data_IF_782331220522
#
_entry.id   IF_782331220522
#
_cell.length_a   1.000
_cell.length_b   1.000
_cell.length_c   1.000
_cell.angle_alpha   90.00
_cell.angle_beta   90.00
_cell.angle_gamma   90.00
#
_symmetry.space_group_name_H-M   'P 1'
#
loop_
_entity.id
_entity.type
_entity.pdbx_description
1 polymer ?
#
# COMPACT_ATOMS: atom_id res chain seq x y z
N UNK A 1 -11.97 -19.60 2.96
CA UNK A 1 -10.72 -19.07 2.69
C UNK A 1 -10.21 -17.92 3.24
N UNK A 2 -9.37 -18.09 4.09
CA UNK A 2 -8.71 -16.57 4.26
C UNK A 2 -7.56 -15.89 3.49
N UNK A 3 -7.42 -14.93 3.62
CA UNK A 3 -6.11 -14.24 2.53
C UNK A 3 -5.19 -13.06 3.89
N UNK A 4 -4.33 -13.11 3.13
CA UNK A 4 -3.43 -12.06 4.35
C UNK A 4 -2.90 -10.54 2.86
N UNK A 5 -3.02 -10.05 3.01
CA UNK A 5 -3.01 -8.59 1.67
C UNK A 5 -2.11 -7.82 2.92
N UNK A 6 -0.98 -7.43 1.64
CA UNK A 6 -0.11 -6.39 1.64
C UNK A 6 -0.24 -5.46 0.45
N UNK A 7 -0.03 -3.99 0.25
CA UNK A 7 -0.01 -2.80 -1.37
C UNK A 7 1.38 -2.69 -1.21
N UNK A 8 2.11 -2.21 -1.97
CA UNK A 8 3.48 -1.08 -2.30
C UNK A 8 2.55 -0.13 -3.27
N UNK A 9 2.74 1.10 -2.92
CA UNK A 9 2.67 2.06 -3.44
C UNK A 9 3.72 3.35 -4.09
N UNK A 10 3.79 3.87 -4.97
CA UNK A 10 4.33 4.84 -5.20
C UNK A 10 3.92 6.57 -5.27
N UNK A 11 4.19 7.79 -5.34
CA UNK A 11 3.96 8.80 -5.13
C UNK A 11 4.11 9.06 -7.01
N UNK A 12 2.73 9.59 -7.02
CA UNK A 12 2.95 9.76 -8.94
C UNK A 12 3.67 11.50 -8.89
N UNK A 13 4.15 11.69 -9.88
CA UNK A 13 4.84 12.84 -10.52
C UNK A 13 4.06 14.28 -10.06
N UNK A 14 5.19 15.09 -9.60
CA UNK A 14 4.67 16.36 -9.17
C UNK A 14 3.89 16.73 -10.35
N UNK A 15 3.74 16.73 -11.65
CA UNK A 15 3.04 17.06 -12.51
C UNK A 15 1.91 16.84 -12.64
N UNK A 16 1.69 15.49 -12.47
CA UNK A 16 0.29 14.94 -12.66
C UNK A 16 -0.42 15.44 -11.10
N UNK A 17 0.43 15.51 -9.58
CA UNK A 17 0.44 15.93 -8.47
C UNK A 17 -0.95 17.16 -9.02
N UNK A 18 0.30 17.73 -9.07
CA UNK A 18 -0.16 19.48 -9.79
C UNK A 18 -1.61 19.45 -10.50
N UNK A 19 -1.56 18.94 -11.83
CA UNK A 19 -2.74 18.42 -12.39
C UNK A 19 -3.92 18.71 -11.27
N UNK A 20 -4.08 17.32 -10.54
CA UNK A 20 -5.04 16.79 -9.60
C UNK A 20 -5.51 17.56 -9.15
N UNK A 21 -4.59 18.70 -8.33
CA UNK A 21 -4.61 19.60 -7.04
C UNK A 21 -5.51 21.22 -7.95
N UNK A 22 -5.01 21.13 -9.23
CA UNK A 22 -5.63 22.02 -10.36
C UNK A 22 -5.01 23.33 -10.90
N UNK A 23 -3.82 22.73 -9.96
CA UNK A 23 -2.01 23.65 -10.15
C UNK A 23 -1.83 23.53 -11.92
N UNK A 24 -2.68 23.34 -12.74
CA UNK A 24 -1.87 23.13 -14.32
C UNK A 24 -1.09 24.52 -13.97
N UNK A 25 0.11 24.71 -15.10
CA UNK A 25 0.65 25.77 -15.09
C UNK A 25 0.74 26.63 -15.96
N UNK A 26 0.33 27.63 -15.88
CA UNK A 26 0.05 29.37 -16.27
C UNK A 26 1.34 28.83 -17.33
N UNK A 27 1.20 28.02 -18.83
CA UNK A 27 1.93 28.51 -19.90
C UNK A 27 1.48 29.90 -20.48
N UNK A 28 1.81 31.12 -19.60
CA UNK A 28 0.78 32.17 -20.30
C UNK A 28 2.24 33.47 -19.34
N UNK A 29 3.52 33.12 -20.27
CA UNK A 29 3.74 34.87 -20.29
C UNK A 29 3.73 35.73 -19.13
N UNK A 30 4.70 35.23 -18.18
CA UNK A 30 5.29 36.64 -17.02
C UNK A 30 6.18 37.54 -18.42
N UNK A 31 6.00 38.69 -18.84
CA UNK A 31 6.38 39.51 -19.11
C UNK A 31 7.09 40.14 -18.21
N UNK A 32 8.23 40.48 -19.03
CA UNK A 32 9.73 41.00 -18.32
C UNK A 32 9.23 42.34 -17.86
N UNK A 33 8.28 42.30 -16.05
CA UNK A 33 8.42 43.76 -15.25
C UNK A 33 9.89 44.24 -14.88
N UNK A 34 9.97 45.07 -14.93
CA UNK A 34 11.50 45.87 -14.72
C UNK A 34 11.70 45.75 -13.72
N UNK A 35 13.59 45.68 -13.62
CA UNK A 35 14.30 46.25 -12.24
C UNK A 35 13.62 46.47 -11.47
N UNK A 36 14.03 45.19 -10.20
CA UNK A 36 14.03 45.91 -8.85
C UNK A 36 13.80 44.34 -8.17
N UNK A 37 15.13 43.62 -8.01
CA UNK A 37 14.74 42.45 -7.18
C UNK A 37 14.38 42.88 -5.65
N UNK A 38 12.83 42.24 -5.55
CA UNK A 38 12.63 42.72 -4.30
C UNK A 38 12.65 41.58 -3.49
N UNK A 39 13.13 41.59 -2.33
CA UNK A 39 13.15 40.61 -1.46
C UNK A 39 11.84 40.01 -0.68
N UNK A 40 10.99 40.86 -0.58
CA UNK A 40 9.76 40.43 0.03
C UNK A 40 8.95 39.36 -1.22
N UNK A 41 8.97 39.87 -2.33
CA UNK A 41 8.53 39.31 -3.55
C UNK A 41 9.40 37.48 -3.39
N UNK A 42 10.55 37.70 -3.24
CA UNK A 42 10.80 36.35 -3.05
C UNK A 42 10.84 35.70 -1.58
N UNK A 43 10.78 36.18 -0.95
CA UNK A 43 10.60 35.51 0.23
C UNK A 43 9.03 34.64 0.40
N UNK A 44 7.80 35.56 -0.68
CA UNK A 44 6.89 35.02 -0.27
C UNK A 44 6.51 34.07 -1.90
N UNK A 45 7.47 33.96 -2.80
CA UNK A 45 7.49 33.03 -3.34
C UNK A 45 7.68 31.58 -2.49
N UNK A 46 9.09 31.75 -2.16
CA UNK A 46 9.81 30.59 -1.02
C UNK A 46 8.64 30.14 -0.59
N UNK A 47 8.25 30.88 0.88
CA UNK A 47 7.29 29.80 1.50
C UNK A 47 6.41 29.33 0.76
N UNK A 48 5.63 30.05 -0.35
CA UNK A 48 4.80 29.29 -0.98
C UNK A 48 4.98 27.81 -1.57
N UNK A 49 6.32 27.60 -2.29
CA UNK A 49 6.97 26.44 -2.70
C UNK A 49 7.13 25.75 -1.69
N UNK A 50 7.33 26.22 -0.03
CA UNK A 50 7.61 25.15 1.13
C UNK A 50 6.29 24.75 1.33
N UNK A 51 5.31 25.55 1.54
CA UNK A 51 3.64 25.09 1.87
C UNK A 51 3.42 24.07 0.43
N UNK A 52 4.02 24.16 -0.68
CA UNK A 52 3.90 23.14 -2.02
C UNK A 52 3.98 21.99 -1.65
N UNK A 53 5.69 21.61 -1.48
CA UNK A 53 6.27 20.84 -1.04
C UNK A 53 5.66 19.96 -0.12
N UNK A 54 5.25 20.45 1.34
CA UNK A 54 4.33 20.08 2.19
C UNK A 54 3.14 19.15 1.97
N UNK A 55 2.85 19.64 0.93
CA UNK A 55 1.39 19.35 0.39
C UNK A 55 1.33 18.39 -0.65
N UNK A 56 2.89 18.34 -1.33
CA UNK A 56 3.41 16.94 -2.31
C UNK A 56 3.69 16.06 -0.91
N UNK A 57 4.45 16.62 -0.34
CA UNK A 57 4.88 14.40 0.91
C UNK A 57 3.65 14.35 1.36
N UNK A 58 2.65 15.55 1.78
CA UNK A 58 1.23 14.57 2.17
C UNK A 58 0.65 13.71 1.86
N UNK A 59 1.15 13.78 0.13
CA UNK A 59 0.23 13.26 -1.08
C UNK A 59 0.64 11.81 -1.10
N UNK A 60 1.71 11.32 -0.53
CA UNK A 60 2.44 10.20 -0.86
C UNK A 60 1.69 9.17 -0.27
N UNK A 61 0.72 8.71 0.63
CA UNK A 61 0.04 7.76 0.91
C UNK A 61 -1.60 7.85 0.58
N UNK A 62 -1.76 8.75 -0.18
CA UNK A 62 -3.04 8.90 -0.53
C UNK A 62 -3.40 8.45 -1.93
N UNK A 63 -3.87 7.06 -2.56
CA UNK A 63 -4.41 6.90 -3.58
C UNK A 63 -5.30 7.75 -4.67
N UNK A 64 -5.32 9.11 -4.88
CA UNK A 64 -6.02 10.08 -5.59
C UNK A 64 -4.13 10.41 -6.24
N UNK A 65 -3.54 10.55 -5.29
CA UNK A 65 -2.18 11.06 -5.98
C UNK A 65 -0.97 10.02 -6.27
N UNK A 66 -1.14 8.90 -5.61
CA UNK A 66 -0.33 7.82 -5.66
C UNK A 66 -0.87 6.48 -6.38
N UNK A 67 0.17 5.32 -6.65
CA UNK A 67 -0.37 4.77 -8.00
C UNK A 67 0.23 3.32 -6.88
N UNK A 68 -0.55 1.94 -7.16
CA UNK A 68 -0.17 0.76 -6.42
C UNK A 68 0.68 0.34 -7.84
N UNK A 69 1.81 -0.55 -7.39
CA UNK A 69 2.97 -0.95 -7.88
C UNK A 69 3.31 -2.63 -7.61
N UNK A 70 2.37 -2.75 -6.45
CA UNK A 70 2.55 -4.10 -6.29
C UNK A 70 1.41 -4.77 -5.09
N UNK A 71 0.60 -5.80 -5.23
CA UNK A 71 0.01 -6.15 -4.23
C UNK A 71 0.50 -7.78 -4.34
N UNK A 72 0.43 -8.22 -2.67
CA UNK A 72 1.39 -9.26 -2.42
C UNK A 72 -0.37 -9.92 -2.32
N UNK A 73 -0.14 -11.61 -2.23
CA UNK A 73 -1.16 -11.77 -1.93
C UNK A 73 -0.80 -13.03 -1.23
N UNK A 74 -1.19 -13.57 0.28
CA UNK A 74 -1.10 -15.21 0.41
C UNK A 74 -2.68 -15.96 0.98
N UNK A 75 -2.59 -17.08 0.57
CA UNK A 75 -4.07 -17.49 0.29
C UNK A 75 -4.25 -18.94 1.02
N UNK A 76 -4.83 -19.00 2.06
CA UNK A 76 -5.26 -20.14 2.60
C UNK A 76 -6.18 -20.63 3.17
N UNK A 77 -6.72 -21.63 3.52
CA UNK A 77 -7.98 -22.67 3.83
C UNK A 77 -8.33 -21.86 5.40
N UNK A 78 -9.66 -22.25 5.17
CA UNK A 78 -10.37 -21.96 6.67
C UNK A 78 -9.43 -22.52 8.22
N UNK A 79 -8.37 -23.23 7.83
CA UNK A 79 -7.72 -23.99 8.82
C UNK A 79 -6.09 -22.90 8.81
N UNK A 80 -6.14 -22.73 8.32
CA UNK A 80 -5.25 -21.73 7.99
C UNK A 80 -3.84 -22.33 7.67
N UNK A 81 -4.32 -23.39 6.14
CA UNK A 81 -3.08 -24.12 6.12
C UNK A 81 -2.79 -23.68 4.39
N UNK A 82 -1.53 -23.30 3.88
CA UNK A 82 -1.07 -22.40 2.74
C UNK A 82 -1.97 -23.10 1.55
N UNK A 83 -2.42 -22.50 0.79
CA UNK A 83 -2.92 -23.00 -0.56
C UNK A 83 -2.19 -22.23 -1.69
N UNK A 84 -1.67 -20.96 -1.13
CA UNK A 84 -0.88 -20.14 -2.79
C UNK A 84 -0.41 -18.66 -1.81
N UNK A 85 0.80 -18.26 -2.73
CA UNK A 85 1.58 -16.89 -2.60
C UNK A 85 1.59 -16.39 -3.80
N UNK A 86 1.20 -15.05 -3.80
CA UNK A 86 0.95 -14.35 -5.42
C UNK A 86 1.42 -13.07 -5.04
N UNK A 87 2.34 -12.49 -5.73
CA UNK A 87 2.25 -10.90 -5.79
C UNK A 87 2.35 -10.45 -7.34
N UNK A 88 1.34 -9.53 -7.60
CA UNK A 88 1.20 -8.87 -9.16
C UNK A 88 2.54 -7.53 -8.56
N UNK A 89 3.56 -7.27 -9.81
CA UNK A 89 3.91 -5.94 -9.70
C UNK A 89 4.20 -5.58 -11.10
N UNK A 90 4.44 -3.96 -11.17
CA UNK A 90 4.70 -3.32 -12.67
C UNK A 90 3.79 -2.13 -12.73
N UNK A 91 4.37 -1.26 -13.89
CA UNK A 91 3.51 -0.20 -14.23
C UNK A 91 1.96 0.10 -14.59
N UNK A 92 1.16 -0.92 -15.30
CA UNK A 92 0.11 -1.31 -15.41
C UNK A 92 -0.70 -1.49 -14.02
N UNK A 93 -1.22 -0.35 -13.69
CA UNK A 93 -1.51 -0.71 -12.34
C UNK A 93 -3.41 -0.97 -12.63
N UNK A 94 -3.84 -1.16 -13.69
CA UNK A 94 -5.29 -1.31 -14.06
C UNK A 94 -5.20 -2.72 -14.63
N UNK A 95 -4.37 -3.47 -15.46
CA UNK A 95 -3.70 -4.79 -15.14
C UNK A 95 -3.81 -5.91 -13.72
N UNK A 96 -2.70 -4.69 -13.13
CA UNK A 96 -2.81 -5.19 -11.79
C UNK A 96 -4.12 -5.26 -11.17
N UNK A 97 -5.07 -4.21 -11.16
CA UNK A 97 -6.02 -4.47 -10.62
C UNK A 97 -7.44 -5.78 -10.76
N UNK A 98 -7.15 -6.01 -12.24
CA UNK A 98 -8.46 -6.82 -12.74
C UNK A 98 -7.71 -7.92 -12.21
N UNK A 99 -6.51 -8.43 -12.56
CA UNK A 99 -5.52 -9.69 -12.23
C UNK A 99 -6.16 -10.08 -10.91
N UNK A 100 -5.79 -9.21 -9.51
CA UNK A 100 -6.25 -9.32 -8.04
C UNK A 100 -7.63 -9.62 -7.86
N UNK A 101 -8.80 -8.74 -8.74
CA UNK A 101 -9.88 -8.73 -8.62
C UNK A 101 -10.71 -9.99 -8.98
N UNK A 102 -9.82 -10.51 -10.09
CA UNK A 102 -10.19 -11.89 -10.89
C UNK A 102 -9.50 -13.25 -9.81
N UNK A 103 -8.72 -13.02 -9.22
CA UNK A 103 -8.11 -13.93 -8.24
C UNK A 103 -9.35 -14.12 -6.96
N UNK A 104 -9.87 -12.82 -6.56
CA UNK A 104 -10.54 -12.95 -5.54
C UNK A 104 -11.98 -12.91 -5.67
N UNK A 105 -12.41 -13.39 -7.28
CA UNK A 105 -13.67 -13.66 -7.31
C UNK A 105 -13.73 -14.78 -7.57
N UNK A 106 -12.75 -15.93 -7.95
CA UNK A 106 -11.98 -17.25 -7.93
C UNK A 106 -12.29 -17.76 -6.42
N UNK A 107 -11.70 -17.24 -5.44
CA UNK A 107 -11.34 -17.91 -4.34
C UNK A 107 -12.43 -17.86 -3.37
N UNK A 108 -13.23 -16.23 -3.44
CA UNK A 108 -13.88 -15.81 -2.43
C UNK A 108 -13.60 -15.74 -0.73
N UNK A 109 -12.31 -15.08 -0.58
CA UNK A 109 -12.37 -14.84 0.90
C UNK A 109 -12.99 -14.76 1.96
N UNK A 110 -13.82 -15.00 2.70
CA UNK A 110 -14.16 -14.95 3.98
C UNK A 110 -13.47 -14.12 4.64
N UNK A 111 -12.45 -14.25 4.90
CA UNK A 111 -11.73 -13.11 5.94
C UNK A 111 -10.33 -12.80 4.96
N UNK A 112 -10.05 -11.32 5.10
CA UNK A 112 -8.91 -10.55 4.74
C UNK A 112 -8.22 -10.10 5.84
N UNK A 113 -7.22 -10.65 6.19
CA UNK A 113 -5.59 -10.41 7.19
C UNK A 113 -4.95 -9.30 6.96
N UNK A 114 -5.07 -8.21 7.38
CA UNK A 114 -4.03 -7.03 7.00
C UNK A 114 -3.10 -6.45 8.24
N UNK A 115 -2.21 -5.42 8.16
CA UNK A 115 -1.59 -4.71 9.02
C UNK A 115 -1.88 -3.27 8.41
N UNK A 116 -2.53 -2.60 9.22
CA UNK A 116 -3.44 -1.44 9.03
C UNK A 116 -4.09 -1.20 7.39
N UNK A 117 -4.88 -2.07 7.03
CA UNK A 117 -5.32 -2.51 5.49
C UNK A 117 -6.50 -1.99 5.52
N UNK A 118 -7.35 -1.50 6.56
CA UNK A 118 -8.38 -0.60 7.05
C UNK A 118 -8.11 1.06 7.09
N UNK A 119 -6.98 1.52 7.24
CA UNK A 119 -6.74 2.78 7.46
C UNK A 119 -5.69 3.01 6.19
N UNK A 120 -5.35 1.94 4.97
CA UNK A 120 -4.16 1.84 3.92
C UNK A 120 -5.02 1.32 2.76
N UNK A 121 -4.84 -0.46 3.09
CA UNK A 121 -4.48 -0.96 1.82
C UNK A 121 -5.85 -0.94 1.03
N UNK A 122 -7.70 -1.72 1.91
CA UNK A 122 -8.38 -1.64 1.16
C UNK A 122 -9.01 -0.50 0.51
N UNK A 123 -9.25 0.94 1.44
CA UNK A 123 -9.22 2.34 0.63
C UNK A 123 -8.70 2.14 -0.57
N UNK A 124 -7.38 2.45 -0.20
CA UNK A 124 -6.10 2.73 -1.58
C UNK A 124 -6.47 1.58 -2.83
N UNK A 125 -6.82 0.04 -2.86
CA UNK A 125 -7.43 -0.52 -4.08
C UNK A 125 -9.02 -0.17 -4.45
N UNK A 126 -9.63 0.43 -3.31
CA UNK A 126 -11.09 0.59 -3.73
C UNK A 126 -10.85 1.72 -4.44
N UNK A 127 -10.27 2.77 -3.92
CA UNK A 127 -9.77 4.26 -4.73
C UNK A 127 -9.33 3.89 -5.67
N UNK A 128 -8.15 3.23 -6.44
CA UNK A 128 -7.39 2.57 -7.78
C UNK A 128 -7.88 2.29 -8.24
N UNK A 129 -8.67 1.52 -8.24
CA UNK A 129 -10.34 0.38 -8.81
C UNK A 129 -11.25 1.42 -9.11
N UNK A 130 -11.62 2.77 -8.82
CA UNK A 130 -12.57 3.78 -8.98
C UNK A 130 -11.71 4.65 -10.33
N UNK A 131 -10.64 4.99 -10.13
CA UNK A 131 -10.24 6.04 -10.98
C UNK A 131 -9.16 5.16 -11.91
N UNK A 132 -9.57 4.28 -12.16
CA UNK A 132 -9.03 2.87 -13.72
C UNK A 132 -10.15 2.49 -14.09
N UNK A 133 -11.41 2.56 -13.65
CA UNK A 133 -12.64 1.90 -13.92
C UNK A 133 -12.46 0.61 -14.21
N UNK A 134 -11.87 0.23 -12.89
CA UNK A 134 -11.83 -1.64 -12.74
C UNK A 134 -13.03 -1.83 -11.72
N UNK A 135 -13.91 -2.52 -11.85
CA UNK A 135 -15.28 -3.33 -10.98
C UNK A 135 -14.74 -3.91 -10.30
N UNK A 136 -14.78 -3.95 -8.91
CA UNK A 136 -14.48 -4.87 -7.74
C UNK A 136 -15.39 -5.95 -8.01
N UNK A 137 -14.98 -7.23 -7.98
CA UNK A 137 -15.55 -8.40 -8.15
C UNK A 137 -16.42 -9.21 -6.48
N UNK A 138 -16.19 -7.92 -5.69
CA UNK A 138 -16.70 -8.43 -4.52
C UNK A 138 -16.16 -7.02 -4.19
N UNK A 139 -17.54 -6.74 -3.03
CA UNK A 139 -17.63 -5.10 -1.89
C UNK A 139 -17.10 -6.14 -0.47
N UNK A 140 -16.07 -5.58 -0.30
CA UNK A 140 -15.32 -5.52 1.31
C UNK A 140 -15.84 -4.64 1.93
N UNK A 141 -16.88 -5.22 3.25
CA UNK A 141 -16.99 -3.84 4.11
C UNK A 141 -16.19 -3.41 5.17
N UNK A 142 -16.03 -2.12 4.68
CA UNK A 142 -14.47 -1.66 5.69
C UNK A 142 -15.15 -0.77 7.00
N UNK A 143 -16.17 -1.49 7.31
CA UNK A 143 -16.63 -1.17 8.58
C UNK A 143 -15.77 -1.34 9.79
N UNK A 144 -15.43 -0.19 10.79
CA UNK A 144 -14.30 -0.19 11.60
C UNK A 144 -15.11 -1.29 13.04
N UNK A 145 -14.06 -1.36 14.11
CA UNK A 145 -14.96 -1.85 15.42
C UNK A 145 -15.28 -3.56 15.33
N UNK A 146 -14.46 -4.02 14.18
CA UNK A 146 -15.20 -5.72 14.14
C UNK A 146 -13.81 -6.30 13.62
N UNK A 147 -14.00 -7.86 13.68
CA UNK A 147 -13.07 -8.32 13.12
C UNK A 147 -13.17 -9.52 11.69
N UNK A 148 -14.56 -9.00 11.29
CA UNK A 148 -14.78 -9.79 9.88
C UNK A 148 -15.25 -8.53 9.36
N UNK A 149 -15.39 -8.88 7.89
CA UNK A 149 -14.57 -9.52 7.00
C UNK A 149 -13.14 -8.93 6.88
N UNK A 150 -12.51 -7.92 7.45
CA UNK A 150 -11.06 -7.75 7.38
C UNK A 150 -10.51 -7.77 9.24
N UNK A 151 -9.97 -8.85 9.41
CA UNK A 151 -8.74 -8.66 10.62
C UNK A 151 -7.94 -7.88 10.08
N UNK A 152 -7.71 -6.25 10.89
CA UNK A 152 -6.08 -5.58 10.52
C UNK A 152 -5.84 -5.55 12.28
N UNK A 153 -4.55 -6.30 11.78
CA UNK A 153 -3.83 -6.82 12.99
C UNK A 153 -3.41 -5.37 13.77
N UNK A 154 -2.94 -4.00 13.02
CA UNK A 154 -2.65 -2.79 13.98
C UNK A 154 -3.92 -2.26 14.66
N UNK A 155 -5.09 -2.53 13.82
CA UNK A 155 -6.04 -2.01 14.62
C UNK A 155 -6.72 -2.94 16.09
N UNK A 156 -6.17 -4.26 16.02
CA UNK A 156 -6.89 -5.47 17.03
C UNK A 156 -5.93 -4.96 17.82
N UNK A 157 -4.44 -5.04 17.87
CA UNK A 157 -3.64 -4.52 18.85
C UNK A 157 -3.29 -3.67 19.73
N UNK A 158 -3.80 -2.12 19.00
CA UNK A 158 -4.16 -1.18 19.65
C UNK A 158 -5.99 -1.07 20.22
N UNK A 159 -6.37 -2.16 20.19
CA UNK A 159 -8.22 -1.69 20.74
C UNK A 159 -8.81 -0.50 20.18
N UNK A 160 -8.75 -0.52 18.82
CA UNK A 160 -8.87 0.31 17.93
C UNK A 160 -8.81 2.12 18.55
N UNK A 161 -7.76 1.98 19.48
CA UNK A 161 -7.11 3.56 19.65
C UNK A 161 -6.45 4.15 19.05
N UNK A 162 -6.18 4.71 18.55
CA UNK A 162 -4.96 5.66 17.38
C UNK A 162 -3.62 5.64 18.28
N UNK A 163 -3.77 5.81 19.42
CA UNK A 163 -2.44 5.75 20.40
C UNK A 163 -1.64 4.80 20.79
N UNK A 164 -2.22 3.57 20.64
CA UNK A 164 -1.88 2.30 20.43
C UNK A 164 -1.66 1.70 18.87
N UNK A 165 -1.14 2.86 18.25
CA UNK A 165 -0.96 1.85 16.61
C UNK A 165 0.61 2.04 16.93
N UNK A 166 1.30 0.17 16.25
CA UNK A 166 2.09 0.39 16.11
C UNK A 166 2.50 -0.22 14.72
N UNK A 167 4.06 0.17 14.43
CA UNK A 167 4.70 -0.61 12.75
C UNK A 167 4.70 -2.18 12.99
N UNK A 168 4.40 -2.84 11.67
CA UNK A 168 4.18 -4.34 11.76
C UNK A 168 5.62 -4.65 12.53
N UNK A 169 6.86 -4.17 12.10
CA UNK A 169 8.19 -4.56 12.60
C UNK A 169 8.25 -4.65 14.05
N UNK A 170 7.65 -3.52 14.82
CA UNK A 170 7.69 -3.22 16.14
C UNK A 170 6.92 -4.49 17.06
N UNK A 171 5.40 -4.79 16.16
CA UNK A 171 4.89 -5.97 16.79
C UNK A 171 5.16 -7.20 16.37
N UNK A 172 5.81 -7.65 14.82
CA UNK A 172 6.73 -8.46 14.89
C UNK A 172 7.41 -9.05 16.20
N UNK A 173 8.53 -8.05 16.42
CA UNK A 173 9.14 -8.10 17.68
C UNK A 173 8.42 -8.78 18.80
N UNK A 174 7.64 -7.43 19.12
CA UNK A 174 6.67 -7.97 20.39
C UNK A 174 6.34 -9.31 20.34
N UNK A 175 5.84 -9.64 19.18
CA UNK A 175 5.46 -11.02 19.29
C UNK A 175 6.50 -12.00 18.96
N UNK A 176 7.23 -11.61 19.00
CA UNK A 176 8.83 -12.60 18.60
C UNK A 176 8.74 -14.16 17.35
N UNK A 177 8.13 -13.29 16.23
CA UNK A 177 8.06 -13.55 14.93
C UNK A 177 9.22 -12.99 14.03
N UNK A 178 9.35 -13.73 13.16
CA UNK A 178 10.16 -12.98 12.15
C UNK A 178 10.14 -11.91 11.50
N UNK A 179 11.01 -11.20 11.69
CA UNK A 179 10.62 -9.65 10.90
C UNK A 179 11.30 -9.56 9.48
N UNK A 180 10.18 -8.18 8.87
CA UNK A 180 11.16 -8.12 7.41
C UNK A 180 12.45 -7.37 7.48
N UNK A 181 12.58 -7.49 6.14
CA UNK A 181 14.33 -7.49 6.01
C UNK A 181 14.01 -6.20 5.19
N UNK A 182 13.79 -4.76 5.63
CA UNK A 182 13.44 -3.48 4.84
C UNK A 182 12.55 -2.21 5.62
N UNK A 183 12.68 -1.58 4.90
CA UNK A 183 11.75 -0.42 5.25
C UNK A 183 10.77 0.07 3.52
N UNK A 184 10.08 0.96 4.27
CA UNK A 184 8.85 1.35 2.49
C UNK A 184 9.82 2.61 2.03
N UNK A 185 10.59 2.89 3.08
CA UNK A 185 11.61 4.23 2.07
C UNK A 185 12.51 3.26 0.69
N UNK A 186 12.56 1.93 1.23
CA UNK A 186 13.01 1.69 -0.12
C UNK A 186 12.24 0.99 -1.51
N UNK A 187 10.97 1.53 -1.32
CA UNK A 187 10.25 1.03 -2.05
C UNK A 187 10.15 2.15 -3.58
N UNK A 188 10.41 3.13 -3.15
CA UNK A 188 10.67 4.41 -4.27
C UNK A 188 11.97 4.35 -4.86
N UNK A 189 13.12 4.04 -4.31
CA UNK A 189 14.53 3.43 -4.43
C UNK A 189 14.19 2.15 -5.21
N UNK A 190 13.56 1.30 -5.00
CA UNK A 190 13.73 -0.22 -5.52
C UNK A 190 13.07 0.04 -7.53
N UNK A 191 11.76 0.48 -6.87
CA UNK A 191 11.06 0.73 -7.96
C UNK A 191 11.61 2.06 -9.29
N UNK A 192 12.59 2.96 -8.65
CA UNK A 192 12.98 3.76 -9.77
C UNK A 192 14.73 2.98 -10.19
N UNK A 193 14.82 1.78 -9.63
CA UNK A 193 15.91 1.10 -9.92
C UNK A 193 15.42 -0.28 -11.17
N UNK A 194 14.38 -0.44 -11.20
CA UNK A 194 13.73 -1.35 -11.77
C UNK A 194 13.47 -2.55 -11.11
N UNK A 195 13.68 -2.53 -9.77
CA UNK A 195 13.87 -3.84 -9.39
C UNK A 195 12.20 -4.23 -8.59
N UNK A 196 11.54 -4.42 -9.90
CA UNK A 196 9.89 -4.75 -9.50
C UNK A 196 9.93 -6.31 -9.06
N UNK A 197 10.55 -7.38 -9.36
CA UNK A 197 10.82 -8.55 -8.55
C UNK A 197 11.31 -8.50 -7.57
N UNK A 198 12.38 -7.72 -6.82
CA UNK A 198 12.55 -7.83 -4.96
C UNK A 198 11.83 -6.90 -4.89
N UNK A 199 11.11 -6.16 -5.49
CA UNK A 199 10.08 -5.28 -4.60
C UNK A 199 8.90 -6.56 -4.47
N UNK A 200 8.47 -6.96 -5.58
CA UNK A 200 7.66 -8.02 -5.27
C UNK A 200 7.98 -9.53 -4.04
N UNK A 201 9.24 -9.57 -4.09
CA UNK A 201 8.96 -10.37 -2.93
C UNK A 201 9.32 -10.18 -1.71
N UNK A 202 9.81 -8.16 -1.01
CA UNK A 202 9.48 -7.97 -0.30
C UNK A 202 8.01 -7.55 -0.08
N UNK A 203 6.85 -7.29 -0.91
CA UNK A 203 5.88 -6.96 -0.45
C UNK A 203 5.35 -8.77 0.07
N UNK A 204 5.68 -9.73 -0.43
CA UNK A 204 4.89 -11.33 0.20
C UNK A 204 6.10 -11.15 1.69
N UNK A 205 6.90 -10.42 1.70
CA UNK A 205 7.75 -10.87 2.96
C UNK A 205 6.55 -10.59 4.78
N UNK A 206 6.26 -9.25 3.67
CA UNK A 206 5.31 -7.69 4.57
C UNK A 206 4.03 -8.88 5.09
N UNK A 207 3.53 -9.48 3.70
CA UNK A 207 2.10 -10.48 3.83
C UNK A 207 2.09 -11.62 5.32
N UNK A 208 3.35 -11.91 5.08
CA UNK A 208 4.06 -13.34 5.48
C UNK A 208 4.43 -12.82 7.50
N UNK A 209 5.02 -11.64 7.57
CA UNK A 209 5.27 -11.09 8.86
C UNK A 209 3.95 -10.79 9.49
N UNK A 210 3.00 -9.98 8.59
CA UNK A 210 1.35 -9.92 9.06
C UNK A 210 0.83 -11.37 9.24
N UNK A 211 0.58 -12.06 8.25
CA UNK A 211 0.34 -13.68 9.18
C UNK A 211 1.21 -13.91 9.70
N UNK A 212 2.32 -13.66 10.53
CA UNK A 212 2.90 -14.51 11.85
C UNK A 212 2.42 -13.57 13.11
N UNK A 213 2.21 -12.19 12.76
CA UNK A 213 1.45 -12.03 14.04
C UNK A 213 -0.18 -11.78 14.15
N UNK A 214 -0.73 -11.99 13.25
CA UNK A 214 -1.92 -12.71 13.44
C UNK A 214 -2.16 -13.82 13.95
N UNK A 215 -1.59 -15.23 13.44
CA UNK A 215 -1.09 -16.23 14.55
C UNK A 215 -1.05 -16.39 15.75
N UNK A 216 0.20 -14.65 16.09
CA UNK A 216 0.38 -14.98 17.37
C UNK A 216 -0.57 -14.34 18.52
N UNK A 217 -0.95 -13.29 17.57
CA UNK A 217 -2.07 -12.59 18.28
C UNK A 217 -3.28 -13.43 18.33
N UNK A 218 -3.76 -14.75 17.92
CA UNK A 218 -4.78 -15.69 17.71
C UNK A 218 -3.97 -17.07 19.07
N UNK A 219 -3.24 -16.99 19.64
CA UNK A 219 -2.49 -17.78 20.52
C UNK A 219 -2.20 -19.07 19.28
N UNK A 220 -1.59 -18.80 17.99
CA UNK A 220 -1.43 -19.96 16.86
C UNK A 220 0.21 -20.25 16.80
N UNK A 221 0.79 -21.02 16.49
CA UNK A 221 1.89 -20.86 16.06
C UNK A 221 1.86 -20.47 15.02
N UNK A 222 2.72 -19.66 13.86
CA UNK A 222 2.94 -19.77 12.06
C UNK A 222 3.56 -20.67 11.71
N UNK A 223 2.81 -20.88 10.79
CA UNK A 223 3.62 -22.22 10.13
C UNK A 223 5.25 -21.26 9.28
N UNK A 224 6.21 -21.83 9.06
CA UNK A 224 7.60 -20.98 8.53
C UNK A 224 7.64 -20.38 7.06
N UNK A 225 8.56 -19.46 6.91
CA UNK A 225 8.53 -18.72 5.86
C UNK A 225 8.58 -19.20 4.57
N UNK A 226 9.36 -20.55 4.79
CA UNK A 226 9.43 -21.61 4.13
C UNK A 226 8.52 -22.56 3.26
N UNK A 227 7.59 -22.93 4.05
CA UNK A 227 6.50 -23.50 3.86
C UNK A 227 5.60 -22.58 3.46
N UNK A 228 5.15 -21.17 3.75
CA UNK A 228 4.22 -20.18 3.59
C UNK A 228 4.65 -19.41 2.23
N UNK A 229 5.75 -19.34 1.95
CA UNK A 229 6.16 -18.82 0.47
C UNK A 229 6.75 -19.51 -0.28
N UNK A 230 6.37 -20.75 -0.46
CA UNK A 230 6.78 -21.79 -1.27
C UNK A 230 6.38 -21.56 -2.54
N UNK A 231 7.66 -21.51 -3.54
CA UNK A 231 7.47 -20.96 -4.61
C UNK A 231 6.32 -20.02 -5.18
N UNK A 232 6.38 -18.82 -4.70
CA UNK A 232 5.52 -17.53 -4.76
C UNK A 232 5.50 -17.35 -6.59
N UNK A 233 4.04 -17.16 -6.91
CA UNK A 233 3.59 -16.46 -8.49
C UNK A 233 4.10 -15.19 -8.37
N UNK A 234 4.94 -14.78 -8.62
CA UNK A 234 5.24 -13.36 -9.01
C UNK A 234 4.73 -12.98 -10.66
N UNK A 235 3.98 -12.16 -10.68
CA UNK A 235 3.62 -11.55 -11.75
C UNK A 235 3.83 -10.61 -12.32
N UNK A 236 4.99 -9.94 -13.27
CA UNK A 236 5.15 -8.98 -13.86
C UNK A 236 3.92 -8.49 -14.93
N UNK A 237 3.08 -7.30 -14.59
CA UNK A 237 2.22 -6.31 -15.14
C UNK A 237 2.64 -5.39 -16.53
N UNK A 238 3.92 -5.20 -16.28
CA UNK A 238 4.31 -4.18 -17.34
C UNK A 238 4.92 -2.82 -16.90
#
# INVERSE_FOLDING_TARGET
MKIVLDIETIQAPREEWARLVGKLSSSGESEPAGEGYDLFSAGAAEAQRRVEDEQYAKSAFDGTFSQIVCIGLLEFSDQLEPRGSVAWYGGDERELLQQFWSRLAQNRPSLFITHNGLGFDLPFIKKRSIIHQVKPSLDVNLAKFRTEPVYDTMAIWSNWDMRGWVKLDVLARALNVETKSGSGAQVAEMWAKGQGLELARYCLQDTYVTYACYCRMNFRQPLSNEVVLLQPELLNVG
#
